data_IF_198026969073
#
_entry.id   IF_198026969073
#
_cell.length_a   1.000
_cell.length_b   1.000
_cell.length_c   1.000
_cell.angle_alpha   90.00
_cell.angle_beta   90.00
_cell.angle_gamma   90.00
#
_symmetry.space_group_name_H-M   'P 1'
#
loop_
_entity.id
_entity.type
_entity.pdbx_description
1 polymer ?
#
# COMPACT_ATOMS: atom_id res chain seq x y z
N UNK A 1 -0.39 22.75 18.88
CA UNK A 1 -2.03 22.82 18.15
C UNK A 1 -2.79 21.73 18.50
N UNK A 2 -4.17 22.25 18.37
CA UNK A 2 -4.99 21.43 18.84
C UNK A 2 -5.30 20.46 17.30
N UNK A 3 -6.02 19.67 17.05
CA UNK A 3 -6.46 18.71 16.05
C UNK A 3 -7.43 17.57 16.97
N UNK A 4 -8.19 17.59 15.80
CA UNK A 4 -9.52 16.84 15.41
C UNK A 4 -9.26 15.73 14.08
N UNK A 5 -9.67 14.56 15.04
CA UNK A 5 -9.92 13.44 14.07
C UNK A 5 -11.51 12.92 14.00
N UNK A 6 -11.67 13.13 12.36
CA UNK A 6 -13.51 13.13 12.13
C UNK A 6 -13.79 12.15 11.35
N UNK A 7 -14.52 11.12 12.19
CA UNK A 7 -14.78 10.06 10.91
C UNK A 7 -16.27 10.43 10.39
N UNK A 8 -16.55 9.65 9.05
CA UNK A 8 -18.04 9.67 8.44
C UNK A 8 -18.97 8.95 9.74
N UNK A 9 -18.75 8.53 10.15
CA UNK A 9 -19.90 7.77 11.00
C UNK A 9 -20.38 8.99 12.17
N UNK A 10 -19.84 10.52 12.36
CA UNK A 10 -19.53 11.59 13.21
C UNK A 10 -19.16 11.05 14.51
N UNK A 11 -18.17 10.42 14.66
CA UNK A 11 -17.17 10.36 15.69
C UNK A 11 -16.05 11.26 15.98
N UNK A 12 -16.05 12.29 16.78
CA UNK A 12 -15.07 13.21 16.95
C UNK A 12 -13.67 12.55 17.83
N UNK A 13 -12.51 12.29 18.01
CA UNK A 13 -11.46 12.55 18.67
C UNK A 13 -10.70 13.44 18.25
N UNK A 14 -10.35 14.64 19.75
CA UNK A 14 -9.43 15.52 20.21
C UNK A 14 -7.84 14.77 20.45
N UNK A 15 -6.95 15.58 19.50
CA UNK A 15 -5.57 15.13 19.70
C UNK A 15 -4.75 16.09 20.01
N UNK A 16 -3.49 16.32 19.41
CA UNK A 16 -2.49 17.26 19.67
C UNK A 16 -1.90 16.81 17.70
N UNK A 17 -2.07 18.20 16.80
CA UNK A 17 -0.91 17.78 15.62
C UNK A 17 0.32 18.37 16.21
N UNK A 18 1.46 17.36 15.57
CA UNK A 18 2.52 16.91 15.62
C UNK A 18 2.84 17.19 14.30
N UNK A 19 2.59 17.16 12.65
CA UNK A 19 2.84 17.01 11.23
C UNK A 19 2.86 18.55 10.76
N UNK A 20 2.29 18.39 9.56
CA UNK A 20 2.35 19.62 8.72
C UNK A 20 1.25 20.64 9.35
N UNK A 21 1.28 21.99 9.56
CA UNK A 21 -0.50 22.59 9.77
C UNK A 21 -1.21 22.56 8.18
N UNK A 22 -1.92 21.40 7.57
CA UNK A 22 -2.47 21.14 6.79
C UNK A 22 -4.11 20.20 7.05
N UNK A 23 -5.19 20.69 6.81
CA UNK A 23 -6.05 19.89 6.82
C UNK A 23 -6.14 18.54 6.16
N UNK A 24 -6.52 17.35 6.16
CA UNK A 24 -5.98 16.16 5.03
C UNK A 24 -7.64 15.23 5.19
N UNK A 25 -8.05 14.57 3.98
CA UNK A 25 -9.20 13.52 4.26
C UNK A 25 -8.72 12.33 3.26
N UNK A 26 -9.22 11.48 4.10
CA UNK A 26 -9.22 9.87 3.57
C UNK A 26 -9.67 8.81 4.06
N UNK A 27 -9.25 7.54 3.42
CA UNK A 27 -9.79 6.10 3.93
C UNK A 27 -9.10 6.21 5.53
N UNK A 28 -9.64 6.08 6.86
CA UNK A 28 -9.06 5.63 7.82
C UNK A 28 -8.91 4.08 7.83
N UNK A 29 -7.59 3.84 7.79
CA UNK A 29 -6.76 2.66 7.99
C UNK A 29 -6.16 2.24 9.25
N UNK A 30 -6.02 1.12 9.53
CA UNK A 30 -4.97 0.54 11.08
C UNK A 30 -4.15 -0.17 10.61
N UNK A 31 -2.80 -0.13 11.09
CA UNK A 31 -1.94 -1.18 10.61
C UNK A 31 -1.21 -1.51 11.77
N UNK A 32 -0.97 -2.68 11.83
CA UNK A 32 -0.73 -3.17 13.31
C UNK A 32 1.04 -3.65 13.63
N UNK A 33 2.01 -3.63 12.84
CA UNK A 33 3.21 -3.60 12.38
C UNK A 33 3.53 -2.72 13.71
N UNK A 34 4.65 -3.20 14.67
CA UNK A 34 5.41 -2.68 15.67
C UNK A 34 6.38 -1.84 15.38
N UNK A 35 6.84 -1.79 14.63
CA UNK A 35 8.53 -1.01 13.66
C UNK A 35 7.59 -0.84 12.29
N UNK A 36 8.47 -0.23 11.65
CA UNK A 36 8.44 -0.22 9.99
C UNK A 36 7.74 1.15 9.67
N UNK A 37 7.31 2.33 10.86
CA UNK A 37 6.85 3.43 10.73
C UNK A 37 6.74 3.84 9.29
N UNK A 38 7.92 4.54 8.87
CA UNK A 38 8.63 5.24 7.73
C UNK A 38 8.33 4.53 6.67
N UNK A 39 8.30 3.07 6.22
CA UNK A 39 8.24 2.42 5.50
C UNK A 39 6.68 1.76 5.03
N UNK A 40 5.62 2.66 5.90
CA UNK A 40 4.44 1.95 5.87
C UNK A 40 4.22 3.06 5.33
N UNK A 41 4.42 4.53 6.04
CA UNK A 41 4.06 6.12 5.75
C UNK A 41 4.51 6.32 4.13
N UNK A 42 5.61 5.92 3.62
CA UNK A 42 6.36 5.80 1.95
C UNK A 42 5.93 4.69 1.31
N UNK A 43 5.23 3.82 1.69
CA UNK A 43 4.46 3.22 0.62
C UNK A 43 3.32 3.61 -0.50
N UNK A 44 3.34 3.40 -1.80
CA UNK A 44 2.57 4.25 -1.98
C UNK A 44 0.66 3.30 -2.20
N UNK A 45 0.78 2.68 -1.56
CA UNK A 45 -0.16 1.77 -1.45
C UNK A 45 -1.17 2.12 -0.42
N UNK A 46 -0.91 3.77 0.57
CA UNK A 46 -1.17 4.05 1.53
C UNK A 46 -1.95 5.62 0.50
N UNK A 47 -1.40 6.09 -0.52
CA UNK A 47 -2.13 6.87 -1.24
C UNK A 47 -3.68 7.13 -0.98
N UNK A 48 -4.20 8.34 -0.50
CA UNK A 48 -5.48 8.29 0.24
C UNK A 48 -5.97 7.96 1.28
N UNK A 49 -4.81 7.28 2.02
CA UNK A 49 -5.44 6.59 3.57
C UNK A 49 -4.79 7.46 4.33
N UNK A 50 -5.50 7.36 6.05
CA UNK A 50 -5.37 7.91 7.00
C UNK A 50 -4.90 6.49 7.66
N UNK A 51 -3.00 6.83 7.96
CA UNK A 51 -2.88 5.69 8.82
C UNK A 51 -2.50 5.66 10.25
N UNK A 52 -3.26 4.86 10.78
CA UNK A 52 -4.01 4.77 12.44
C UNK A 52 -2.46 3.35 12.66
N UNK A 53 -1.57 4.15 12.93
CA UNK A 53 -0.41 2.85 14.01
C UNK A 53 -1.36 2.58 15.08
N UNK A 54 -1.07 1.20 15.43
CA UNK A 54 -1.31 0.65 16.39
C UNK A 54 -0.75 0.26 18.04
N UNK A 55 0.57 0.04 17.35
CA UNK A 55 2.08 0.81 18.50
C UNK A 55 2.01 1.67 19.17
N UNK A 56 1.71 1.97 20.49
CA UNK A 56 1.55 2.94 20.87
C UNK A 56 2.33 4.07 20.42
N UNK A 57 3.62 3.74 20.94
CA UNK A 57 5.12 4.88 20.97
C UNK A 57 5.32 5.01 19.37
N UNK A 58 5.42 5.59 18.65
CA UNK A 58 5.62 6.05 17.09
C UNK A 58 6.58 7.50 16.68
N UNK A 59 7.82 6.64 15.96
CA UNK A 59 8.88 8.12 15.83
C UNK A 59 10.19 7.56 16.56
N UNK A 60 9.80 6.30 17.50
CA UNK A 60 11.31 6.15 18.08
C UNK A 60 12.61 5.92 17.41
N UNK A 61 12.66 5.42 16.32
CA UNK A 61 13.69 5.63 15.78
C UNK A 61 14.09 6.52 14.64
N UNK A 62 13.57 7.51 14.54
CA UNK A 62 13.70 8.78 13.77
C UNK A 62 13.56 8.41 12.15
N UNK A 63 14.11 8.80 11.60
CA UNK A 63 13.63 8.63 9.74
C UNK A 63 15.34 8.43 9.38
N UNK A 64 15.47 7.39 8.70
CA UNK A 64 16.56 7.18 8.23
C UNK A 64 16.08 7.14 6.14
N UNK A 65 17.18 7.79 5.38
CA UNK A 65 16.63 8.05 3.68
C UNK A 65 16.88 6.24 3.59
N UNK A 66 16.90 5.90 3.76
CA UNK A 66 17.42 4.00 3.26
C UNK A 66 16.09 3.37 3.69
N UNK A 67 15.16 3.68 4.65
CA UNK A 67 14.26 2.96 4.82
C UNK A 67 13.12 3.71 3.94
N UNK A 68 13.39 4.46 2.92
CA UNK A 68 12.29 4.72 1.85
C UNK A 68 11.61 3.71 1.31
N UNK A 69 10.44 3.76 1.09
CA UNK A 69 9.43 2.67 0.27
C UNK A 69 9.50 3.19 -1.21
N UNK A 70 9.29 5.25 -1.37
CA UNK A 70 8.92 5.90 -2.19
C UNK A 70 9.58 6.87 -2.42
N UNK A 71 9.46 7.67 -3.10
CA UNK A 71 10.21 9.21 -3.76
C UNK A 71 9.55 10.18 -2.15
N UNK A 72 8.30 9.89 -1.52
CA UNK A 72 7.64 10.76 -0.72
C UNK A 72 6.46 9.91 0.33
N UNK A 73 6.46 10.63 1.24
CA UNK A 73 5.18 9.87 1.74
C UNK A 73 3.90 9.76 0.96
N UNK A 74 3.27 9.01 0.75
CA UNK A 74 2.12 8.64 0.41
C UNK A 74 0.67 8.26 0.78
N UNK A 75 0.91 8.08 2.58
CA UNK A 75 0.05 8.27 3.27
C UNK A 75 -0.50 9.78 3.68
N UNK A 76 -1.97 9.81 3.20
CA UNK A 76 -2.39 11.45 3.07
C UNK A 76 -2.78 11.96 5.03
N UNK A 77 -2.59 11.20 5.85
CA UNK A 77 -2.10 11.60 7.25
C UNK A 77 -1.40 10.19 8.16
N UNK A 78 -1.00 10.63 9.29
CA UNK A 78 -0.76 9.83 10.40
C UNK A 78 -1.29 9.47 11.66
N UNK A 79 -2.16 8.64 12.41
CA UNK A 79 -2.78 8.83 13.72
C UNK A 79 -2.00 7.83 14.46
N UNK A 80 -1.75 8.51 15.47
CA UNK A 80 -0.78 7.23 16.29
C UNK A 80 -1.31 7.79 18.20
N UNK A 81 -0.83 7.54 18.88
CA UNK A 81 -1.57 6.87 20.62
C UNK A 81 -0.57 8.28 20.95
N UNK A 82 1.29 7.96 20.97
CA UNK A 82 1.84 9.29 21.10
C UNK A 82 3.21 8.77 20.27
N UNK A 83 3.46 10.45 20.07
CA UNK A 83 4.71 11.01 19.27
C UNK A 83 5.80 10.85 20.22
N UNK A 84 6.93 10.13 19.59
CA UNK A 84 8.24 10.17 20.46
C UNK A 84 9.17 11.29 19.93
N UNK A 85 9.34 12.53 20.58
CA UNK A 85 9.36 13.47 19.95
C UNK A 85 11.20 13.86 19.68
N UNK A 86 12.06 12.75 20.69
CA UNK A 86 13.41 12.72 20.77
C UNK A 86 13.78 11.23 20.04
N UNK A 87 13.97 10.74 18.85
CA UNK A 87 14.54 9.60 18.46
C UNK A 87 16.03 9.18 19.21
N UNK A 88 15.91 7.88 19.28
CA UNK A 88 17.13 6.92 20.02
C UNK A 88 17.57 5.99 18.39
N UNK A 89 17.91 6.12 17.70
CA UNK A 89 18.77 5.42 16.74
C UNK A 89 20.24 6.09 16.36
N UNK A 90 21.08 5.19 15.73
CA UNK A 90 22.25 5.65 15.04
C UNK A 90 22.07 5.72 13.87
N UNK A 91 21.23 5.40 13.11
CA UNK A 91 20.72 5.83 11.62
C UNK A 91 20.16 6.79 11.47
N UNK A 92 19.38 7.87 12.91
CA UNK A 92 18.67 8.38 12.56
C UNK A 92 19.12 9.66 11.95
N UNK A 93 18.52 10.39 10.76
CA UNK A 93 18.86 11.88 10.41
C UNK A 93 18.05 12.81 11.05
N UNK A 94 16.87 12.45 10.63
CA UNK A 94 15.66 13.76 11.43
C UNK A 94 14.78 13.05 12.09
N UNK A 95 14.02 13.95 12.84
CA UNK A 95 12.89 13.57 13.75
C UNK A 95 11.61 13.12 12.46
N UNK A 96 10.21 12.49 13.14
CA UNK A 96 9.31 12.25 12.51
C UNK A 96 8.19 13.52 12.30
N UNK A 97 8.03 14.30 13.11
CA UNK A 97 7.89 15.42 13.27
C UNK A 97 8.11 16.32 12.00
N UNK A 98 9.49 16.53 11.89
CA UNK A 98 10.14 17.48 10.55
C UNK A 98 10.02 16.80 9.28
N UNK A 99 9.80 15.04 9.17
CA UNK A 99 10.12 14.40 8.39
C UNK A 99 8.27 14.80 7.22
N UNK A 100 7.79 14.56 8.43
CA UNK A 100 5.83 15.22 7.96
C UNK A 100 5.63 16.16 7.75
N UNK A 101 6.00 17.63 8.52
CA UNK A 101 5.97 18.96 7.98
C UNK A 101 6.89 18.98 6.66
N UNK A 102 8.17 18.66 6.31
CA UNK A 102 8.73 18.68 5.01
C UNK A 102 7.63 18.34 4.05
N UNK A 103 7.59 17.10 3.77
CA UNK A 103 6.33 16.78 3.07
C UNK A 103 4.97 16.75 2.83
N UNK A 104 4.66 17.97 3.77
CA UNK A 104 3.32 18.64 4.05
C UNK A 104 2.17 17.66 4.74
N UNK A 105 2.65 16.27 5.87
CA UNK A 105 1.71 15.53 5.87
C UNK A 105 1.50 15.78 7.56
N UNK A 106 -0.65 15.96 7.87
CA UNK A 106 -0.85 16.33 8.95
C UNK A 106 -0.56 14.74 9.50
N UNK A 107 -0.52 15.26 11.04
CA UNK A 107 -0.36 13.82 12.04
C UNK A 107 -0.84 14.44 13.68
N UNK A 108 -1.86 13.45 13.97
CA UNK A 108 -2.17 13.86 15.07
C UNK A 108 -1.88 12.64 16.21
N UNK A 109 -1.44 13.12 17.28
CA UNK A 109 -1.06 12.30 18.35
C UNK A 109 -2.44 12.22 19.32
N UNK A 110 -2.38 11.71 20.73
CA UNK A 110 -3.12 11.47 21.79
C UNK A 110 -4.68 10.63 21.60
N UNK A 111 -4.43 9.91 20.07
CA UNK A 111 -5.94 9.41 20.01
C UNK A 111 -5.68 8.03 20.85
N UNK A 112 -6.81 7.35 21.00
CA UNK A 112 -7.48 5.82 21.61
C UNK A 112 -6.86 5.23 20.13
N UNK A 113 -5.90 5.37 20.16
CA UNK A 113 -6.04 3.95 18.66
C UNK A 113 -6.59 2.62 19.01
N UNK A 114 -6.93 2.02 19.95
CA UNK A 114 -7.16 1.59 20.29
C UNK A 114 -8.54 1.10 20.15
N UNK A 115 -9.30 2.48 20.62
CA UNK A 115 -11.27 2.37 20.42
C UNK A 115 -11.09 2.77 18.83
N UNK A 116 -10.34 3.45 18.09
CA UNK A 116 -10.17 3.52 16.60
C UNK A 116 -9.89 2.37 15.79
N UNK A 117 -9.09 1.74 16.47
CA UNK A 117 -8.85 0.48 15.27
C UNK A 117 -9.86 -0.36 15.88
N UNK A 118 -10.69 -0.72 17.06
CA UNK A 118 -11.78 -1.71 17.18
C UNK A 118 -13.43 -1.11 16.16
N UNK A 119 -13.24 0.20 16.02
CA UNK A 119 -14.44 0.89 15.43
C UNK A 119 -14.13 0.36 14.17
N UNK A 120 -12.50 0.60 13.53
CA UNK A 120 -12.48 0.11 12.06
C UNK A 120 -13.02 -1.23 11.49
N UNK A 121 -12.76 -2.11 12.72
CA UNK A 121 -12.50 -3.34 12.64
C UNK A 121 -14.28 -3.88 12.65
N UNK A 122 -15.08 -3.33 13.32
CA UNK A 122 -16.56 -3.46 13.65
C UNK A 122 -16.96 -2.79 12.36
N UNK A 123 -17.19 -1.28 12.04
CA UNK A 123 -17.50 -0.61 10.99
C UNK A 123 -17.53 -1.11 9.89
N UNK A 124 -15.51 -1.07 9.63
CA UNK A 124 -15.30 -1.30 8.61
C UNK A 124 -14.51 0.16 8.07
N UNK A 125 -13.39 0.05 7.26
CA UNK A 125 -12.67 1.18 6.91
C UNK A 125 -13.60 2.31 5.95
N UNK A 126 -13.75 3.51 6.28
CA UNK A 126 -14.44 5.00 6.22
C UNK A 126 -13.95 6.00 6.27
N UNK A 127 -14.78 6.87 5.35
CA UNK A 127 -13.61 8.31 5.38
C UNK A 127 -13.97 9.00 6.49
N UNK A 128 -12.10 9.38 6.83
CA UNK A 128 -12.10 10.33 7.88
C UNK A 128 -11.17 11.41 7.44
N UNK A 129 -11.39 12.27 8.17
CA UNK A 129 -10.28 13.60 7.65
C UNK A 129 -9.80 13.89 9.40
N UNK A 130 -8.06 14.42 9.14
CA UNK A 130 -7.50 15.04 10.24
C UNK A 130 -7.67 16.75 9.49
N UNK A 131 -8.35 17.54 11.29
CA UNK A 131 -8.24 18.72 10.88
C UNK A 131 -7.36 19.56 12.11
N UNK A 132 -6.33 20.53 11.68
CA UNK A 132 -6.10 21.28 12.49
C UNK A 132 -6.48 22.71 12.44
N UNK A 133 -6.91 22.94 14.05
CA UNK A 133 -7.96 23.80 14.39
C UNK A 133 -8.01 23.85 16.03
N UNK A 134 -8.19 25.27 16.46
CA UNK A 134 -8.44 25.30 18.02
C UNK A 134 -9.31 25.11 18.39
N UNK A 135 -10.28 24.70 17.73
CA UNK A 135 -11.95 24.35 17.92
C UNK A 135 -12.46 23.59 16.72
N UNK A 136 -13.48 22.99 17.38
CA UNK A 136 -14.30 21.95 16.51
C UNK A 136 -15.61 22.67 15.67
N UNK A 137 -15.58 22.42 14.51
CA UNK A 137 -16.68 23.02 13.58
C UNK A 137 -16.93 21.53 12.68
N UNK A 138 -18.50 22.02 12.84
CA UNK A 138 -19.32 21.16 11.90
C UNK A 138 -19.33 20.61 10.56
N UNK A 139 -18.79 21.89 9.97
CA UNK A 139 -18.28 21.85 8.23
C UNK A 139 -16.87 20.52 8.14
N UNK A 140 -16.50 20.28 9.42
CA UNK A 140 -15.40 19.15 9.23
C UNK A 140 -15.94 17.79 8.99
N UNK A 141 -17.00 17.80 9.64
CA UNK A 141 -18.26 16.44 9.59
C UNK A 141 -18.80 16.79 7.84
N UNK A 142 -19.12 17.14 7.64
CA UNK A 142 -20.10 17.81 6.11
C UNK A 142 -18.61 17.65 5.05
N UNK A 143 -17.43 18.31 5.49
CA UNK A 143 -16.20 17.90 4.52
C UNK A 143 -16.35 16.31 4.25
N UNK A 144 -15.81 15.68 5.52
CA UNK A 144 -15.94 14.01 5.65
C UNK A 144 -16.63 13.37 4.95
N UNK A 145 -17.86 13.59 4.90
CA UNK A 145 -19.43 13.14 4.25
C UNK A 145 -19.31 13.10 2.93
N UNK A 146 -18.62 14.42 2.35
CA UNK A 146 -18.72 15.20 1.06
C UNK A 146 -17.49 14.33 -0.04
N UNK A 147 -16.52 13.75 0.87
CA UNK A 147 -15.27 13.22 0.24
C UNK A 147 -15.53 12.22 -0.50
N UNK A 148 -15.02 11.95 -1.83
CA UNK A 148 -14.76 10.62 -2.25
C UNK A 148 -14.17 9.48 -2.08
N UNK A 149 -15.53 8.72 -2.31
CA UNK A 149 -15.31 7.33 -1.77
C UNK A 149 -13.47 7.00 -2.76
N UNK A 150 -12.65 6.54 -2.26
CA UNK A 150 -11.22 5.48 -2.88
C UNK A 150 -11.96 4.14 -3.89
N UNK A 151 -13.17 3.42 -3.45
CA UNK A 151 -13.68 2.80 -4.42
C UNK A 151 -14.11 3.44 -5.84
N UNK A 152 -13.57 2.06 -6.94
CA UNK A 152 -13.81 2.82 -8.12
C UNK A 152 -12.87 3.59 -8.71
N UNK A 153 -11.87 4.18 -7.83
CA UNK A 153 -10.55 5.34 -8.61
C UNK A 153 -9.48 4.30 -8.69
N UNK A 154 -8.74 4.64 -10.16
CA UNK A 154 -7.39 4.61 -10.28
C UNK A 154 -6.66 5.12 -9.50
N UNK A 155 -6.01 4.89 -8.26
CA UNK A 155 -4.95 5.40 -7.68
C UNK A 155 -3.59 5.03 -8.47
N UNK A 156 -3.19 3.92 -8.91
CA UNK A 156 -2.19 3.25 -9.91
C UNK A 156 -1.63 4.48 -10.60
N UNK A 157 -2.60 5.14 -11.30
CA UNK A 157 -2.14 6.40 -12.51
C UNK A 157 -1.70 7.65 -11.82
N UNK A 158 -1.89 7.99 -10.53
CA UNK A 158 -1.56 8.86 -9.71
C UNK A 158 -0.03 8.40 -9.26
N UNK A 159 0.03 7.13 -8.90
CA UNK A 159 1.27 7.06 -8.33
C UNK A 159 2.70 6.42 -9.38
N UNK A 160 1.95 6.15 -10.28
CA UNK A 160 3.05 5.74 -11.43
C UNK A 160 4.51 6.37 -11.88
N UNK A 161 5.33 6.17 -12.38
CA UNK A 161 6.53 7.12 -12.52
C UNK A 161 5.90 7.47 -14.27
N UNK A 162 6.48 8.81 -14.68
CA UNK A 162 5.92 9.59 -15.72
C UNK A 162 6.34 8.89 -17.07
N UNK A 163 7.72 8.30 -17.04
CA UNK A 163 8.69 7.71 -18.08
C UNK A 163 9.71 6.46 -17.35
N UNK A 164 9.97 5.58 -18.42
CA UNK A 164 10.37 4.01 -17.99
C UNK A 164 11.95 4.68 -17.61
N UNK A 165 12.53 3.72 -16.94
CA UNK A 165 13.86 4.36 -16.18
C UNK A 165 14.46 2.80 -15.85
N UNK A 166 15.68 2.56 -15.65
CA UNK A 166 16.59 1.36 -15.60
C UNK A 166 16.53 1.04 -14.09
N UNK A 167 16.76 0.31 -13.20
CA UNK A 167 16.84 0.05 -12.10
C UNK A 167 18.24 -0.57 -11.69
N UNK A 168 18.95 -0.31 -10.83
CA UNK A 168 19.89 -1.46 -10.15
C UNK A 168 21.20 -1.16 -11.50
N UNK A 169 21.80 -1.99 -10.68
CA UNK A 169 23.59 -2.10 -11.60
C UNK A 169 23.73 -3.38 -12.46
N UNK A 170 22.84 -4.26 -12.40
CA UNK A 170 23.14 -5.42 -13.04
C UNK A 170 22.89 -5.49 -14.22
N UNK A 171 23.19 -4.74 -15.15
CA UNK A 171 23.72 -4.57 -16.76
C UNK A 171 24.64 -4.74 -17.74
N UNK A 172 24.98 -5.67 -17.98
CA UNK A 172 24.09 -6.66 -18.76
C UNK A 172 23.82 -7.91 -17.96
N UNK A 173 22.80 -8.33 -17.04
CA UNK A 173 21.97 -8.96 -16.55
C UNK A 173 21.28 -9.91 -17.58
N UNK A 174 21.25 -11.63 -17.50
CA UNK A 174 21.25 -12.36 -18.65
C UNK A 174 19.73 -12.49 -18.94
N UNK A 175 18.77 -11.59 -17.88
CA UNK A 175 17.12 -11.57 -18.16
C UNK A 175 16.79 -10.40 -18.06
N UNK A 176 16.00 -9.71 -19.40
CA UNK A 176 15.14 -9.10 -18.75
C UNK A 176 14.03 -8.77 -18.74
N UNK A 177 13.61 -7.51 -17.98
CA UNK A 177 12.40 -7.79 -16.74
C UNK A 177 11.69 -6.40 -16.67
N UNK A 178 10.65 -6.77 -17.64
CA UNK A 178 9.89 -5.49 -17.68
C UNK A 178 8.72 -5.06 -16.29
N UNK A 179 8.96 -4.21 -15.55
CA UNK A 179 8.04 -3.85 -14.15
C UNK A 179 7.03 -2.81 -14.59
N UNK A 180 5.83 -3.66 -14.51
CA UNK A 180 4.97 -2.19 -14.76
C UNK A 180 4.87 -1.39 -13.22
N UNK A 181 4.80 0.06 -13.02
CA UNK A 181 4.69 0.60 -11.97
C UNK A 181 3.33 0.84 -11.83
N UNK A 182 2.84 0.33 -10.86
CA UNK A 182 0.98 0.77 -10.15
C UNK A 182 1.65 1.58 -8.95
N UNK A 183 2.46 1.71 -8.76
CA UNK A 183 3.01 2.31 -7.37
C UNK A 183 3.90 1.58 -6.63
N UNK A 184 4.89 1.29 -7.21
CA UNK A 184 5.76 0.17 -7.03
C UNK A 184 6.78 0.34 -5.39
N UNK A 185 6.94 -0.34 -4.70
CA UNK A 185 7.95 -0.29 -3.43
C UNK A 185 9.22 -0.05 -4.13
N UNK A 186 10.22 0.37 -3.53
CA UNK A 186 11.43 0.40 -3.53
C UNK A 186 11.94 -0.86 -3.49
N UNK A 187 11.76 -1.31 -2.29
CA UNK A 187 12.11 -2.88 -2.03
C UNK A 187 12.40 -4.08 -2.63
N UNK A 188 11.00 -3.95 -3.49
CA UNK A 188 10.44 -4.88 -4.66
C UNK A 188 11.94 -5.16 -5.59
N UNK A 189 11.95 -3.48 -6.39
CA UNK A 189 13.06 -3.11 -7.55
C UNK A 189 14.42 -3.81 -6.47
N UNK A 190 14.83 -3.82 -5.36
CA UNK A 190 16.02 -3.74 -5.01
C UNK A 190 16.03 -5.55 -4.85
N UNK A 191 15.05 -6.13 -4.59
CA UNK A 191 14.95 -8.19 -4.72
C UNK A 191 15.10 -8.60 -6.01
N UNK A 192 14.73 -7.68 -6.73
CA UNK A 192 14.52 -7.73 -8.49
C UNK A 192 15.87 -7.93 -9.34
N UNK A 193 16.76 -6.77 -8.33
CA UNK A 193 18.02 -6.22 -9.04
C UNK A 193 18.94 -7.69 -8.44
N UNK A 194 19.23 -7.54 -7.13
CA UNK A 194 19.35 -8.92 -6.29
C UNK A 194 19.58 -9.95 -6.87
N UNK A 195 18.35 -10.36 -7.57
CA UNK A 195 18.08 -11.57 -7.69
C UNK A 195 18.79 -11.81 -9.18
N UNK A 196 19.44 -11.07 -9.56
CA UNK A 196 20.10 -10.99 -11.15
C UNK A 196 19.17 -10.36 -12.38
N UNK A 197 18.24 -9.45 -12.18
CA UNK A 197 17.50 -9.65 -13.66
C UNK A 197 17.79 -8.19 -13.54
N UNK A 198 17.70 -7.55 -15.39
CA UNK A 198 17.81 -6.18 -15.38
C UNK A 198 16.71 -5.86 -15.44
N UNK A 199 16.48 -4.68 -14.40
CA UNK A 199 14.47 -4.30 -14.31
C UNK A 199 14.74 -2.79 -15.20
N UNK A 200 13.59 -3.12 -15.68
CA UNK A 200 13.27 -1.96 -16.51
C UNK A 200 11.63 -1.55 -15.92
N UNK A 201 11.84 -0.36 -15.51
CA UNK A 201 10.24 -0.11 -15.09
C UNK A 201 9.79 1.06 -16.18
N UNK A 202 8.02 0.91 -15.94
CA UNK A 202 7.82 0.94 -17.03
C UNK A 202 6.16 1.99 -16.21
N UNK A 203 5.43 3.15 -17.26
CA UNK A 203 4.60 3.46 -16.61
C UNK A 203 3.38 2.37 -16.54
N UNK A 204 2.57 3.09 -15.63
CA UNK A 204 1.04 2.00 -15.64
C UNK A 204 0.33 1.75 -16.67
N UNK A 205 0.21 2.70 -17.63
CA UNK A 205 -0.46 2.35 -18.95
C UNK A 205 0.99 1.80 -20.39
N UNK A 206 1.24 1.46 -19.81
CA UNK A 206 2.54 1.26 -21.20
C UNK A 206 1.68 -0.24 -21.52
N UNK A 207 1.60 -0.34 -22.95
CA UNK A 207 1.07 -1.27 -23.48
C UNK A 207 2.34 -2.87 -23.64
N UNK A 208 1.58 -3.97 -23.12
CA UNK A 208 2.04 -5.14 -23.59
C UNK A 208 2.61 -5.42 -24.82
N UNK A 209 2.06 -4.92 -25.62
CA UNK A 209 2.74 -5.04 -27.21
C UNK A 209 4.09 -4.43 -27.20
N UNK A 210 4.28 -3.19 -26.89
CA UNK A 210 5.52 -2.72 -27.02
C UNK A 210 6.61 -3.33 -26.06
N UNK A 211 5.96 -3.71 -25.34
CA UNK A 211 7.52 -4.95 -24.42
C UNK A 211 7.41 -6.16 -24.54
N UNK A 212 6.41 -6.46 -25.42
CA UNK A 212 7.16 -7.71 -26.00
C UNK A 212 7.86 -7.56 -27.62
N UNK A 213 7.60 -6.87 -28.40
CA UNK A 213 8.02 -6.19 -28.83
C UNK A 213 9.41 -6.13 -28.97
N UNK A 214 10.00 -5.92 -27.47
CA UNK A 214 10.89 -5.09 -27.16
C UNK A 214 11.55 -6.19 -26.72
N UNK A 215 11.06 -7.30 -26.55
CA UNK A 215 12.10 -8.41 -26.55
C UNK A 215 12.43 -8.39 -24.86
N UNK A 216 11.52 -8.44 -23.88
CA UNK A 216 11.53 -8.64 -22.81
C UNK A 216 11.27 -10.42 -22.62
N UNK A 217 12.29 -10.58 -21.23
CA UNK A 217 12.36 -12.22 -20.91
C UNK A 217 11.15 -11.83 -19.72
N UNK A 218 10.93 -11.48 -19.12
CA UNK A 218 9.53 -11.82 -18.15
C UNK A 218 8.95 -10.03 -17.66
N UNK A 219 7.97 -10.70 -16.97
CA UNK A 219 7.13 -9.55 -16.29
C UNK A 219 6.66 -9.76 -15.20
N UNK A 220 6.40 -8.44 -14.46
CA UNK A 220 6.21 -7.84 -13.43
C UNK A 220 5.11 -7.16 -13.35
N UNK A 221 4.10 -7.46 -12.12
CA UNK A 221 2.81 -6.30 -11.72
C UNK A 221 3.10 -5.97 -10.56
N UNK A 222 3.54 -4.87 -10.47
CA UNK A 222 3.68 -4.09 -8.44
C UNK A 222 2.26 -4.20 -8.07
N UNK A 223 2.55 -3.83 -6.55
CA UNK A 223 1.68 -3.78 -6.17
C UNK A 223 1.15 -1.96 -5.67
N UNK A 224 0.05 -1.30 -5.05
CA UNK A 224 -0.38 -0.31 -5.98
C UNK A 224 -1.58 0.07 -5.08
N UNK A 225 -2.06 1.67 -4.75
CA UNK A 225 -2.83 1.91 -4.38
C UNK A 225 -4.77 1.88 -4.69
N UNK A 226 -5.83 1.62 -4.58
CA UNK A 226 -7.45 2.02 -4.75
C UNK A 226 -7.33 0.35 -5.03
N UNK A 227 -8.74 0.68 -6.40
CA UNK A 227 -9.32 -0.81 -6.48
C UNK A 227 -8.62 -0.81 -8.00
N UNK A 228 -8.09 -2.51 -8.11
CA UNK A 228 -7.83 -3.31 -9.56
C UNK A 228 -8.96 -3.29 -10.20
N UNK A 229 -10.47 -2.86 -10.03
CA UNK A 229 -11.63 -3.05 -11.19
C UNK A 229 -11.09 -2.09 -12.23
N UNK A 230 -11.07 -0.78 -12.06
CA UNK A 230 -11.07 -0.29 -12.85
C UNK A 230 -9.97 0.32 -14.04
N UNK A 231 -9.05 -0.74 -13.67
CA UNK A 231 -7.68 -0.79 -14.25
C UNK A 231 -7.53 -1.75 -15.65
N UNK A 232 -8.67 -1.39 -16.15
CA UNK A 232 -9.16 -2.09 -18.12
C UNK A 232 -7.54 -1.98 -18.55
N UNK A 233 -6.61 -0.75 -18.65
CA UNK A 233 -5.23 -1.12 -19.72
C UNK A 233 -4.93 -2.34 -18.72
N UNK A 234 -4.48 -1.94 -17.47
CA UNK A 234 -3.48 -3.18 -16.60
C UNK A 234 -3.83 -5.01 -16.79
N UNK A 235 -5.34 -5.32 -16.71
CA UNK A 235 -5.97 -6.76 -17.05
C UNK A 235 -5.71 -6.82 -18.57
N UNK A 236 -5.88 -5.93 -19.45
CA UNK A 236 -5.64 -6.43 -20.44
C UNK A 236 -4.67 -6.20 -20.99
N UNK A 237 -3.50 -5.45 -20.26
CA UNK A 237 -1.58 -5.53 -20.53
C UNK A 237 -1.21 -7.21 -19.93
N UNK A 238 -1.86 -7.53 -18.93
CA UNK A 238 -1.79 -8.83 -18.10
C UNK A 238 -2.40 -9.99 -19.11
N UNK A 239 -3.45 -9.59 -19.50
CA UNK A 239 -4.35 -10.73 -20.47
C UNK A 239 -3.11 -11.02 -22.07
N UNK A 240 -2.59 -10.00 -22.59
CA UNK A 240 -1.77 -10.24 -23.85
C UNK A 240 -0.15 -11.01 -23.29
N UNK A 241 0.01 -10.61 -21.80
CA UNK A 241 1.23 -10.96 -22.09
C UNK A 241 1.34 -12.51 -20.93
N UNK A 242 0.22 -13.31 -20.79
CA UNK A 242 -0.35 -14.32 -20.75
C UNK A 242 -0.71 -15.11 -21.65
N UNK A 243 -1.22 -14.28 -22.90
CA UNK A 243 -1.67 -14.80 -24.25
C UNK A 243 -0.49 -15.29 -25.34
N UNK A 244 0.63 -14.31 -24.94
CA UNK A 244 1.75 -14.58 -25.65
C UNK A 244 2.90 -15.50 -24.79
N UNK A 245 2.26 -16.21 -23.67
CA UNK A 245 3.49 -17.61 -22.71
C UNK A 245 4.26 -16.76 -22.14
N UNK A 246 4.09 -15.52 -21.94
CA UNK A 246 5.32 -14.84 -21.23
C UNK A 246 5.50 -15.05 -19.59
N UNK A 247 6.14 -15.32 -18.96
CA UNK A 247 6.33 -15.11 -17.40
C UNK A 247 5.89 -13.97 -16.76
N UNK A 248 4.71 -14.16 -16.04
CA UNK A 248 4.25 -12.81 -15.43
C UNK A 248 3.59 -13.67 -13.77
N UNK A 249 4.99 -12.23 -12.86
CA UNK A 249 4.24 -12.17 -11.32
C UNK A 249 3.87 -11.34 -11.09
N UNK A 250 2.76 -11.46 -10.35
CA UNK A 250 2.00 -9.93 -9.91
C UNK A 250 1.81 -10.33 -8.15
N UNK A 251 2.45 -8.62 -7.46
CA UNK A 251 2.54 -8.59 -6.32
C UNK A 251 1.18 -7.56 -5.89
N UNK A 252 0.32 -8.01 -4.32
CA UNK A 252 -0.84 -7.33 -4.36
C UNK A 252 -1.61 -7.15 -5.16
N UNK A 253 -1.48 -5.54 -5.99
CA UNK A 253 -2.28 -5.05 -6.75
C UNK A 253 -1.95 -6.05 -8.18
N UNK A 254 -1.10 -6.60 -8.46
CA UNK A 254 -0.66 -7.38 -9.53
C UNK A 254 -1.38 -8.55 -9.46
N UNK A 255 -1.44 -9.06 -8.43
CA UNK A 255 -1.52 -10.11 -8.21
C UNK A 255 -3.70 -10.26 -8.33
N UNK A 256 -4.21 -8.98 -8.12
CA UNK A 256 -5.62 -8.50 -8.05
C UNK A 256 -5.77 -8.75 -10.04
N UNK A 257 -5.14 -7.86 -10.72
CA UNK A 257 -5.12 -7.53 -12.11
C UNK A 257 -5.06 -9.03 -12.83
N UNK A 258 -3.73 -9.81 -12.56
CA UNK A 258 -3.73 -10.92 -13.05
C UNK A 258 -4.97 -12.18 -12.75
N UNK A 259 -5.59 -12.13 -11.41
CA UNK A 259 -6.87 -12.53 -10.83
C UNK A 259 -8.19 -12.12 -11.99
N UNK A 260 -8.37 -11.01 -12.10
CA UNK A 260 -9.37 -10.41 -13.00
C UNK A 260 -9.08 -10.93 -14.43
N UNK A 261 -7.54 -10.58 -14.64
CA UNK A 261 -7.13 -11.40 -16.57
C UNK A 261 -8.09 -12.83 -16.27
N UNK A 262 -8.00 -13.63 -15.85
CA UNK A 262 -8.22 -14.76 -15.88
C UNK A 262 -10.31 -14.76 -15.03
N UNK A 263 -10.50 -13.55 -15.51
CA UNK A 263 -11.87 -13.89 -15.47
C UNK A 263 -12.79 -14.31 -13.98
N UNK A 264 -11.58 -14.42 -12.81
CA UNK A 264 -12.17 -13.80 -11.28
C UNK A 264 -12.60 -12.45 -10.98
N UNK A 265 -13.58 -12.50 -10.15
CA UNK A 265 -13.92 -11.21 -9.29
C UNK A 265 -13.24 -10.87 -8.34
N UNK A 266 -13.18 -9.28 -8.11
CA UNK A 266 -12.43 -8.69 -6.86
C UNK A 266 -13.60 -8.29 -5.92
N UNK A 267 -13.51 -8.28 -4.77
CA UNK A 267 -14.20 -7.42 -3.64
C UNK A 267 -13.42 -6.53 -2.67
N UNK A 268 -13.87 -5.58 -1.81
CA UNK A 268 -13.48 -5.15 -1.36
C UNK A 268 -13.38 -5.56 0.22
N UNK A 269 -12.62 -5.75 0.65
CA UNK A 269 -12.38 -6.09 2.06
C UNK A 269 -13.13 -5.10 2.96
N UNK A 270 -13.98 -5.16 4.31
CA UNK A 270 -14.68 -4.68 4.97
C UNK A 270 -13.48 -3.72 5.32
N UNK A 271 -12.30 -3.98 6.37
CA UNK A 271 -11.64 -3.49 6.54
C UNK A 271 -10.20 -3.40 5.91
N UNK A 272 -9.59 -4.33 5.00
CA UNK A 272 -8.34 -5.04 4.57
C UNK A 272 -7.36 -5.84 5.49
N UNK A 273 -6.46 -6.07 5.06
CA UNK A 273 -5.31 -6.72 6.02
C UNK A 273 -3.73 -5.99 5.75
N UNK A 274 -3.67 -4.90 6.63
CA UNK A 274 -2.57 -4.71 7.29
C UNK A 274 -1.57 -5.15 8.90
N UNK A 275 -0.84 -5.47 8.33
CA UNK A 275 0.42 -5.40 8.94
C UNK A 275 1.44 -6.88 9.42
N UNK A 276 2.41 -6.80 9.40
CA UNK A 276 3.69 -7.41 9.52
C UNK A 276 3.78 -8.65 10.25
N UNK A 277 2.05 -9.04 10.74
CA UNK A 277 2.24 -10.55 11.47
C UNK A 277 1.01 -11.31 11.24
N UNK A 278 0.43 -11.27 9.73
CA UNK A 278 -0.61 -11.91 9.17
C UNK A 278 0.26 -13.34 8.82
N UNK A 279 -0.47 -14.49 9.28
CA UNK A 279 -0.04 -15.78 8.96
C UNK A 279 -0.73 -15.94 7.38
N UNK A 280 0.36 -16.74 6.51
CA UNK A 280 0.02 -17.50 5.01
C UNK A 280 -0.05 -18.64 5.05
N UNK A 281 -0.55 -19.65 5.34
CA UNK A 281 -0.25 -21.13 4.58
C UNK A 281 0.10 -21.84 3.14
N UNK A 282 0.98 -21.87 2.71
CA UNK A 282 1.02 -22.57 1.22
C UNK A 282 0.10 -23.69 0.99
N UNK A 283 -0.57 -24.22 0.31
CA UNK A 283 -1.60 -25.32 -0.11
C UNK A 283 -0.79 -25.47 -1.05
N UNK A 284 -0.29 -26.80 -1.21
CA UNK A 284 0.30 -27.39 -2.05
C UNK A 284 -1.01 -28.50 -3.12
N UNK A 285 -1.50 -28.38 -4.20
CA UNK A 285 -2.12 -29.59 -4.71
C UNK A 285 -1.33 -30.53 -5.14
N UNK A 286 -0.89 -31.39 -3.89
CA UNK A 286 -0.07 -32.33 -4.16
C UNK A 286 -1.26 -33.42 -4.30
N UNK A 287 -0.94 -34.61 -5.16
CA UNK A 287 -1.84 -35.70 -5.48
C UNK A 287 -1.52 -36.86 -4.21
N UNK A 288 -0.93 -36.29 -3.09
CA UNK A 288 -0.42 -37.27 -2.06
C UNK A 288 -0.28 -36.14 -0.61
N UNK A 289 -1.11 -36.39 0.01
CA UNK A 289 -1.26 -35.98 1.56
C UNK A 289 0.83 -35.40 1.74
N UNK A 290 1.21 -34.07 1.97
CA UNK A 290 2.01 -33.15 2.95
C UNK A 290 1.52 -31.79 2.70
N UNK A 291 1.38 -31.72 3.76
CA UNK A 291 0.93 -30.18 4.38
C UNK A 291 2.56 -29.26 4.84
N UNK A 292 3.22 -29.06 3.55
CA UNK A 292 4.29 -27.64 3.97
C UNK A 292 3.84 -26.90 4.69
N UNK A 293 3.83 -25.96 5.79
CA UNK A 293 3.38 -25.08 6.33
C UNK A 293 4.49 -24.02 6.49
N UNK A 294 4.32 -23.35 5.35
CA UNK A 294 6.04 -22.08 5.33
C UNK A 294 4.54 -20.89 5.50
N UNK A 295 4.68 -20.36 7.01
CA UNK A 295 4.53 -18.59 7.02
C UNK A 295 5.23 -17.26 6.26
N UNK A 296 4.47 -16.77 5.08
CA UNK A 296 4.70 -15.91 4.61
C UNK A 296 4.24 -14.42 5.54
N UNK A 297 4.80 -13.26 5.92
CA UNK A 297 4.30 -12.34 6.27
C UNK A 297 3.24 -11.46 5.31
N UNK A 298 2.65 -11.03 4.93
CA UNK A 298 2.07 -10.25 4.23
C UNK A 298 1.53 -8.80 4.43
N UNK A 299 2.41 -7.62 4.23
CA UNK A 299 1.77 -6.71 4.57
C UNK A 299 0.66 -5.48 3.87
N UNK A 300 0.04 -5.43 2.85
CA UNK A 300 -0.81 -5.31 2.95
C UNK A 300 -2.17 -5.63 1.68
N UNK A 301 -3.66 -5.61 1.88
CA UNK A 301 -4.24 -6.36 1.19
C UNK A 301 -5.82 -5.64 0.88
N UNK A 302 -6.18 -4.95 0.33
CA UNK A 302 -7.48 -4.14 0.52
C UNK A 302 -8.54 -4.78 -0.20
N UNK A 303 -8.31 -5.39 -1.33
CA UNK A 303 -9.26 -6.02 -2.38
C UNK A 303 -8.70 -7.91 -2.40
N UNK A 304 -9.74 -8.51 -2.57
CA UNK A 304 -9.51 -9.48 -2.51
C UNK A 304 -9.93 -10.34 -3.75
N UNK A 305 -9.02 -11.69 -4.72
CA UNK A 305 -9.84 -11.85 -5.68
C UNK A 305 -10.35 -13.32 -5.26
N UNK A 306 -12.19 -13.34 -5.47
CA UNK A 306 -12.22 -14.46 -5.23
C UNK A 306 -11.82 -15.73 -5.71
N UNK A 307 -10.92 -16.74 -4.95
CA UNK A 307 -10.75 -17.72 -5.48
C UNK A 307 -11.55 -19.00 -4.90
N UNK A 308 -12.06 -19.98 -5.64
CA UNK A 308 -13.09 -21.09 -5.09
C UNK A 308 -12.99 -22.01 -3.81
N UNK A 309 -12.55 -21.27 -3.15
CA UNK A 309 -12.30 -21.83 -1.54
C UNK A 309 -12.75 -21.84 -0.51
N UNK A 310 -13.74 -22.18 -0.05
CA UNK A 310 -14.68 -21.90 1.54
C UNK A 310 -13.67 -20.90 2.40
N UNK A 311 -14.46 -19.91 2.56
CA UNK A 311 -14.76 -19.21 3.19
C UNK A 311 -13.01 -18.09 3.80
N UNK A 312 -12.60 -18.79 3.17
CA UNK A 312 -11.16 -18.17 3.68
C UNK A 312 -10.43 -17.19 2.66
N UNK A 313 -9.71 -16.25 2.50
CA UNK A 313 -9.31 -14.99 1.75
C UNK A 313 -7.97 -15.78 1.15
N UNK A 314 -7.99 -15.88 -0.65
CA UNK A 314 -7.18 -16.28 -1.06
C UNK A 314 -5.84 -15.04 -0.88
N UNK A 315 -4.85 -15.53 -0.84
CA UNK A 315 -3.96 -14.77 -1.30
C UNK A 315 -2.65 -14.94 -2.00
N UNK A 316 -2.77 -16.11 -2.86
CA UNK A 316 -2.20 -16.45 -4.02
C UNK A 316 -2.63 -17.49 -4.82
N UNK A 317 -2.58 -17.07 -6.27
CA UNK A 317 -2.74 -17.82 -7.20
C UNK A 317 -1.46 -18.71 -8.07
N UNK A 318 -1.69 -19.96 -8.06
CA UNK A 318 -0.78 -20.99 -8.35
C UNK A 318 -0.37 -20.56 -10.19
N UNK A 319 1.08 -20.94 -9.99
CA UNK A 319 1.01 -20.87 -12.30
C UNK A 319 0.37 -21.79 -12.70
N UNK A 320 0.12 -21.12 -13.72
CA UNK A 320 -1.05 -22.10 -15.00
C UNK A 320 -0.23 -22.68 -16.28
N UNK A 321 -0.15 -23.70 -15.72
CA UNK A 321 0.58 -24.69 -17.00
C UNK A 321 0.27 -24.46 -18.25
#
# INVERSE_FOLDING_TARGET
MQAFLVLANGTVMKGRSFGANKNSIGEVVFNTSMAGYQEIITDPSYKGQLVTLTYPMIGNYGINPDDMESDRIQASGLIVKEYVKRPSNFQSKETLSEFLIRFGVPAIEGIDTRKLTRMIRNSGAMSCGIFISETYEDSFLEAVKNAPSMEGQDLAQVVTCEKPYVFGAHSPSKFKLAVYDFGIKRNILKLLDTAGFNVHVFPAKTKAEDLLNDGYDAYFLSNGPGDPAPLDYAIASAKTIMDAKKPLFGICLGHQIIGLALGKKTAKLKFGHRGGNHPVVTKKQVKSKSHHKTMVSMFLVNHLVRCRLQGSTCLTIPWLD
#
